data_IF_178847851476
#
_entry.id   IF_178847851476
#
_cell.length_a   1.000
_cell.length_b   1.000
_cell.length_c   1.000
_cell.angle_alpha   90.00
_cell.angle_beta   90.00
_cell.angle_gamma   90.00
#
_symmetry.space_group_name_H-M   'P 1'
#
loop_
_entity.id
_entity.type
_entity.pdbx_description
1 polymer ?
#
# COMPACT_ATOMS: atom_id res chain seq x y z
N UNK A 1 36.45 3.89 -2.96
CA UNK A 1 36.22 4.67 -4.12
C UNK A 1 34.48 4.57 -3.79
N UNK A 2 33.38 5.44 -2.82
CA UNK A 2 32.06 5.20 -2.76
C UNK A 2 31.92 5.98 -4.22
N UNK A 3 31.25 5.09 -5.33
CA UNK A 3 30.64 5.55 -6.86
C UNK A 3 29.92 6.74 -6.10
N UNK A 4 29.31 7.79 -6.70
CA UNK A 4 28.41 8.87 -6.28
C UNK A 4 27.01 8.11 -6.27
N UNK A 5 26.26 7.37 -5.64
CA UNK A 5 25.20 7.08 -6.01
C UNK A 5 24.23 7.91 -6.50
N UNK A 6 23.86 7.61 -8.09
CA UNK A 6 23.09 8.63 -8.89
C UNK A 6 21.81 8.53 -7.63
N UNK A 7 21.19 9.69 -7.34
CA UNK A 7 20.07 9.99 -6.87
C UNK A 7 18.98 8.76 -7.15
N UNK A 8 17.98 8.47 -6.40
CA UNK A 8 16.97 7.93 -7.06
C UNK A 8 15.91 8.44 -8.04
N UNK A 9 16.01 8.11 -9.20
CA UNK A 9 15.28 8.81 -10.32
C UNK A 9 13.65 9.19 -9.43
N UNK A 10 13.85 10.54 -9.54
CA UNK A 10 12.24 11.46 -8.80
C UNK A 10 10.74 10.79 -10.06
N UNK A 11 10.01 10.62 -9.74
CA UNK A 11 8.90 10.27 -10.69
C UNK A 11 8.54 12.21 -11.08
N UNK A 12 9.02 12.26 -12.36
CA UNK A 12 8.29 13.42 -13.23
C UNK A 12 7.05 13.81 -12.60
N UNK A 13 6.51 14.68 -11.94
CA UNK A 13 4.99 14.89 -11.64
C UNK A 13 4.37 15.20 -13.21
N UNK A 14 3.20 15.15 -13.01
CA UNK A 14 2.12 15.02 -13.87
C UNK A 14 1.94 16.51 -14.18
N UNK A 15 2.04 17.53 -15.35
CA UNK A 15 1.30 18.74 -15.18
C UNK A 15 -0.28 18.61 -15.01
N UNK A 16 -0.37 19.69 -14.44
CA UNK A 16 -1.96 20.34 -13.65
C UNK A 16 -3.00 20.01 -14.97
N UNK A 17 -4.26 19.15 -14.51
CA UNK A 17 -5.38 19.34 -15.71
C UNK A 17 -6.18 19.40 -15.23
N UNK A 18 -6.95 20.64 -15.23
CA UNK A 18 -8.59 21.18 -15.27
C UNK A 18 -9.80 19.64 -15.59
N UNK A 19 -9.06 18.92 -16.71
CA UNK A 19 -10.30 18.25 -17.28
C UNK A 19 -10.21 16.88 -16.04
N UNK A 20 -11.15 16.32 -15.83
CA UNK A 20 -12.08 15.60 -14.58
C UNK A 20 -11.30 14.17 -14.89
N UNK A 21 -12.02 14.41 -17.02
CA UNK A 21 -12.06 12.68 -17.05
C UNK A 21 -10.22 12.10 -17.45
N UNK A 22 -9.85 13.33 -17.83
CA UNK A 22 -8.28 13.44 -18.04
C UNK A 22 -7.43 12.53 -17.03
N UNK A 23 -8.14 13.06 -15.97
CA UNK A 23 -7.44 12.89 -14.28
C UNK A 23 -7.96 11.75 -14.04
N UNK A 24 -9.20 11.18 -14.29
CA UNK A 24 -9.61 9.86 -13.62
C UNK A 24 -9.33 9.04 -14.55
N UNK A 25 -9.27 8.82 -16.10
CA UNK A 25 -8.20 8.19 -17.36
C UNK A 25 -6.80 7.93 -16.37
N UNK A 26 -6.27 9.09 -15.61
CA UNK A 26 -4.60 8.27 -15.48
C UNK A 26 -4.75 7.76 -14.10
N UNK A 27 -6.02 8.23 -13.01
CA UNK A 27 -5.66 7.53 -12.04
C UNK A 27 -6.35 6.01 -12.26
N UNK A 28 -7.34 5.36 -13.61
CA UNK A 28 -7.38 4.20 -13.46
C UNK A 28 -5.97 3.67 -13.79
N UNK A 29 -4.61 3.80 -14.28
CA UNK A 29 -3.48 3.91 -14.68
C UNK A 29 -2.28 3.61 -13.70
N UNK A 30 -2.20 4.47 -12.94
CA UNK A 30 -1.12 4.77 -12.07
C UNK A 30 -2.44 5.88 -10.77
N UNK A 31 -2.38 5.63 -9.40
CA UNK A 31 -2.89 5.76 -9.09
C UNK A 31 -1.86 7.31 -8.26
N UNK A 32 -0.69 7.69 -8.62
CA UNK A 32 0.26 8.70 -8.69
C UNK A 32 0.17 9.54 -9.50
N UNK A 33 -0.40 9.01 -10.63
CA UNK A 33 -0.94 9.82 -11.98
C UNK A 33 -2.18 10.88 -11.18
N UNK A 34 -2.87 10.45 -10.49
CA UNK A 34 -3.64 11.55 -9.89
C UNK A 34 -3.02 12.70 -9.39
N UNK A 35 -2.19 12.74 -8.91
CA UNK A 35 -0.86 13.88 -8.00
C UNK A 35 -0.37 14.41 -9.37
N UNK A 36 -0.72 16.05 -9.33
CA UNK A 36 -0.16 16.59 -10.12
C UNK A 36 1.17 17.52 -9.48
N UNK A 37 2.50 18.35 -10.12
CA UNK A 37 3.59 19.13 -9.59
C UNK A 37 2.73 20.18 -8.78
N UNK A 38 1.33 20.36 -8.79
CA UNK A 38 1.10 21.65 -8.31
C UNK A 38 0.90 20.90 -6.77
N UNK A 39 0.66 19.48 -6.27
CA UNK A 39 0.15 18.81 -5.58
C UNK A 39 1.13 18.72 -4.28
N UNK A 40 2.57 18.53 -4.57
CA UNK A 40 3.62 18.26 -3.97
C UNK A 40 4.46 19.62 -3.68
N UNK A 41 3.57 20.74 -3.86
CA UNK A 41 4.25 22.02 -3.58
C UNK A 41 3.76 23.03 -2.70
N UNK A 42 2.35 22.37 -2.58
CA UNK A 42 1.57 22.86 -1.23
C UNK A 42 1.53 22.35 -0.20
N UNK A 43 1.36 23.52 1.24
CA UNK A 43 1.22 22.98 2.02
C UNK A 43 -0.07 22.05 2.62
N UNK A 44 -1.37 22.36 1.76
CA UNK A 44 -2.76 21.46 2.10
C UNK A 44 -2.97 22.20 0.83
N UNK A 45 -3.81 21.10 0.09
CA UNK A 45 -4.24 20.98 -0.87
C UNK A 45 -5.61 20.82 -0.85
N UNK A 46 -6.63 20.63 -1.49
CA UNK A 46 -8.31 20.43 -1.46
C UNK A 46 -8.56 19.96 -2.93
N UNK A 47 -8.68 18.61 -2.89
CA UNK A 47 -9.25 18.28 -3.93
C UNK A 47 -10.91 17.68 -3.86
N UNK A 48 -12.12 18.06 -5.02
CA UNK A 48 -13.43 17.36 -5.04
C UNK A 48 -13.14 15.98 -5.54
N UNK A 49 -13.44 15.23 -4.97
CA UNK A 49 -13.43 13.80 -5.25
C UNK A 49 -15.34 13.49 -5.23
N UNK A 50 -15.82 13.52 -6.57
CA UNK A 50 -17.78 13.42 -6.48
C UNK A 50 -17.91 13.74 -5.55
N UNK A 51 -18.49 15.31 -5.17
CA UNK A 51 -18.92 16.17 -4.49
C UNK A 51 -18.19 16.04 -2.76
N UNK A 52 -17.44 15.23 -2.65
CA UNK A 52 -16.46 15.58 -1.68
C UNK A 52 -15.31 15.98 -0.97
N UNK A 53 -15.05 16.83 -0.32
CA UNK A 53 -13.33 17.36 -0.41
C UNK A 53 -12.33 16.33 0.14
N UNK A 54 -11.17 15.70 -0.59
CA UNK A 54 -10.28 14.86 -0.06
C UNK A 54 -8.99 16.12 0.18
N UNK A 55 -8.60 16.04 1.01
CA UNK A 55 -7.24 17.04 1.58
C UNK A 55 -5.97 16.40 1.68
N UNK A 56 -4.93 17.10 1.17
CA UNK A 56 -3.79 16.29 0.78
C UNK A 56 -2.89 17.61 1.50
N UNK A 57 -2.30 16.49 3.04
CA UNK A 57 -1.55 17.45 3.76
C UNK A 57 0.10 17.09 3.81
N UNK A 58 0.69 18.16 3.37
CA UNK A 58 1.98 17.98 2.75
C UNK A 58 3.03 19.07 4.08
N UNK A 59 2.41 19.39 4.82
CA UNK A 59 3.07 20.66 6.05
C UNK A 59 3.25 19.32 7.16
N UNK A 60 4.68 18.73 7.37
CA UNK A 60 4.64 17.99 8.52
C UNK A 60 4.26 18.11 9.97
N UNK A 61 3.83 19.46 10.31
CA UNK A 61 3.06 19.88 11.65
C UNK A 61 1.52 19.09 11.63
N UNK A 62 1.14 19.19 10.38
CA UNK A 62 -0.21 19.00 9.95
C UNK A 62 -0.28 17.39 10.24
N UNK A 63 0.49 16.95 8.83
CA UNK A 63 0.74 15.32 8.82
C UNK A 63 0.77 14.95 10.24
N UNK A 64 1.83 15.25 11.10
CA UNK A 64 1.85 14.83 12.68
C UNK A 64 0.77 14.69 12.97
N UNK A 65 -0.02 16.17 13.36
CA UNK A 65 -1.26 16.19 13.77
C UNK A 65 -2.56 15.00 13.50
N UNK A 66 -2.16 14.78 12.09
CA UNK A 66 -3.44 13.92 11.41
C UNK A 66 -2.99 12.23 11.71
N UNK A 67 -1.88 12.18 12.15
CA UNK A 67 -1.10 10.34 11.82
C UNK A 67 -0.96 10.25 12.63
N UNK A 68 -0.59 11.02 13.94
CA UNK A 68 -0.10 11.03 15.64
C UNK A 68 -1.05 11.13 16.31
N UNK A 69 -1.15 12.81 16.65
CA UNK A 69 -1.48 13.54 17.46
C UNK A 69 -2.97 13.23 17.76
N UNK A 70 -3.54 13.20 16.27
CA UNK A 70 -5.46 13.36 16.63
C UNK A 70 -5.90 11.85 15.59
N UNK A 71 -5.25 11.02 16.31
CA UNK A 71 -5.64 10.10 14.91
C UNK A 71 -7.18 8.82 14.91
N UNK A 72 -7.53 9.26 16.22
CA UNK A 72 -8.55 8.61 16.44
C UNK A 72 -9.50 9.50 15.57
N UNK A 73 -9.44 11.15 15.34
CA UNK A 73 -10.16 12.10 14.56
C UNK A 73 -10.14 11.43 12.83
N UNK A 74 -9.16 11.36 12.41
CA UNK A 74 -9.24 10.66 11.37
C UNK A 74 -8.68 9.29 10.60
N UNK A 75 -10.05 8.64 11.65
CA UNK A 75 -9.99 6.71 11.00
C UNK A 75 -10.09 6.45 9.79
N UNK A 76 -9.23 5.40 9.49
CA UNK A 76 -9.17 4.58 7.93
C UNK A 76 -11.02 4.93 6.99
N UNK A 77 -10.43 5.39 5.93
CA UNK A 77 -11.20 5.56 5.26
C UNK A 77 -12.45 4.76 4.62
N UNK A 78 -13.67 4.32 4.95
CA UNK A 78 -14.41 2.93 4.73
C UNK A 78 -14.44 2.32 3.53
N UNK A 79 -14.05 3.44 2.28
CA UNK A 79 -13.72 2.28 1.29
C UNK A 79 -12.66 1.88 1.35
N UNK A 80 -11.42 2.65 1.86
CA UNK A 80 -10.04 1.29 2.13
C UNK A 80 -10.07 0.33 2.62
N UNK A 81 -11.02 -0.07 3.86
CA UNK A 81 -11.68 -0.97 4.85
C UNK A 81 -12.24 -1.90 4.22
N UNK A 82 -13.36 -1.64 3.27
CA UNK A 82 -13.94 -2.50 2.38
C UNK A 82 -13.42 -2.90 1.02
N UNK A 83 -12.16 -2.03 0.83
CA UNK A 83 -11.27 -2.67 -0.46
C UNK A 83 -10.55 -3.77 -0.34
N UNK A 84 -9.77 -3.67 0.97
CA UNK A 84 -9.04 -4.81 1.70
C UNK A 84 -9.61 -5.95 2.63
N UNK A 85 -10.94 -5.87 3.08
CA UNK A 85 -11.95 -7.08 3.86
C UNK A 85 -11.80 -8.43 2.97
N UNK A 86 -11.32 -8.44 1.52
CA UNK A 86 -11.85 -9.54 0.83
C UNK A 86 -10.97 -9.89 1.13
N UNK A 87 -9.13 -9.50 1.04
CA UNK A 87 -8.26 -10.09 1.18
C UNK A 87 -7.51 -10.36 2.14
N UNK A 88 -8.14 -10.03 3.40
CA UNK A 88 -6.92 -9.71 4.73
C UNK A 88 -8.40 -9.67 6.04
N UNK A 89 -9.94 -9.89 5.72
CA UNK A 89 -10.96 -9.96 6.72
C UNK A 89 -10.74 -8.58 7.74
N UNK A 90 -10.98 -9.46 8.83
CA UNK A 90 -10.70 -7.94 9.84
C UNK A 90 -9.51 -7.86 10.25
N UNK A 91 -8.86 -7.43 9.39
CA UNK A 91 -6.97 -7.70 9.73
C UNK A 91 -7.12 -6.06 10.42
N UNK A 92 -5.41 -5.48 10.73
CA UNK A 92 -5.02 -4.42 11.04
C UNK A 92 -5.39 -3.57 10.20
N UNK A 93 -5.36 -3.86 9.24
CA UNK A 93 -5.44 -2.25 7.67
C UNK A 93 -7.32 -2.59 7.60
N UNK A 94 -7.82 -2.66 7.97
CA UNK A 94 -9.75 -2.87 8.04
C UNK A 94 -10.49 -2.48 9.84
N UNK A 95 -9.54 -2.61 10.36
CA UNK A 95 -10.15 -2.19 11.57
C UNK A 95 -9.93 -1.04 11.92
N UNK A 96 -10.61 -0.18 13.12
CA UNK A 96 -10.25 1.37 13.53
C UNK A 96 -10.35 0.61 15.25
N UNK A 97 -9.53 2.22 15.90
CA UNK A 97 -10.34 2.24 17.33
C UNK A 97 -9.80 0.90 18.08
N UNK A 98 -10.34 0.82 19.03
CA UNK A 98 -9.80 -0.65 20.23
C UNK A 98 -9.88 -1.83 19.83
N UNK A 99 -10.19 -1.86 18.74
CA UNK A 99 -9.87 -3.30 17.68
C UNK A 99 -8.42 -3.22 17.64
N UNK A 100 -8.28 -2.27 16.46
CA UNK A 100 -7.37 -1.83 15.80
C UNK A 100 -5.82 -2.08 16.94
N UNK A 101 -6.24 -1.30 18.04
CA UNK A 101 -5.27 -1.06 19.35
C UNK A 101 -4.68 -2.28 20.15
N UNK A 102 -5.70 -3.42 19.87
CA UNK A 102 -5.37 -4.27 20.60
C UNK A 102 -4.60 -5.47 19.36
N UNK A 103 -5.22 -5.19 18.11
CA UNK A 103 -4.20 -6.31 17.47
C UNK A 103 -2.66 -5.28 16.66
N UNK A 104 -2.58 -4.28 16.95
CA UNK A 104 -1.15 -3.93 16.42
C UNK A 104 -0.34 -3.77 18.09
N UNK A 105 -1.39 -4.00 19.16
CA UNK A 105 -0.27 -4.50 20.36
C UNK A 105 0.28 -5.92 20.65
N UNK A 106 -0.37 -6.90 19.83
CA UNK A 106 -0.02 -8.43 19.48
C UNK A 106 0.86 -8.60 18.62
N UNK A 107 0.94 -7.74 17.91
CA UNK A 107 1.53 -7.41 16.25
C UNK A 107 3.26 -6.90 16.68
N UNK A 108 3.27 -5.81 17.70
CA UNK A 108 4.34 -4.97 18.10
C UNK A 108 5.02 -6.12 19.08
N UNK A 109 4.56 -6.94 19.82
CA UNK A 109 5.21 -7.68 20.39
C UNK A 109 6.14 -9.06 19.47
N UNK A 110 5.54 -9.07 18.42
CA UNK A 110 5.72 -9.95 17.27
C UNK A 110 7.53 -9.53 16.78
N UNK A 111 7.57 -8.54 16.61
CA UNK A 111 7.98 -7.63 15.88
C UNK A 111 9.30 -7.03 16.56
N UNK A 112 9.41 -7.56 17.84
CA UNK A 112 10.60 -6.76 18.77
C UNK A 112 11.98 -7.00 17.96
N UNK A 113 13.01 -6.51 18.72
CA UNK A 113 14.10 -6.43 17.82
C UNK A 113 14.87 -7.75 18.42
N UNK A 114 14.83 -8.56 19.12
CA UNK A 114 14.96 -9.79 19.72
C UNK A 114 14.30 -10.83 18.60
N UNK A 115 12.86 -10.69 18.36
CA UNK A 115 12.30 -11.64 17.51
C UNK A 115 12.96 -11.19 15.75
N UNK A 116 13.49 -10.21 15.70
CA UNK A 116 14.20 -9.61 13.96
C UNK A 116 15.49 -10.36 14.36
N UNK A 117 16.07 -10.46 15.36
CA UNK A 117 17.45 -11.73 14.72
C UNK A 117 17.31 -13.05 15.10
N UNK A 118 16.36 -13.35 15.79
CA UNK A 118 16.00 -14.67 15.14
C UNK A 118 15.44 -15.02 13.86
N UNK A 119 14.71 -14.33 12.71
CA UNK A 119 14.32 -14.26 11.37
C UNK A 119 15.04 -13.88 10.84
N UNK A 120 16.29 -12.82 10.51
CA UNK A 120 17.05 -12.10 9.78
C UNK A 120 17.64 -13.46 8.91
N UNK A 121 18.20 -14.64 9.33
CA UNK A 121 18.66 -15.74 8.72
C UNK A 121 17.56 -16.05 7.67
N UNK A 122 16.53 -16.31 8.42
CA UNK A 122 15.42 -16.59 7.49
C UNK A 122 15.27 -15.83 5.94
N UNK A 123 15.23 -14.18 6.50
CA UNK A 123 15.27 -13.34 5.29
C UNK A 123 16.17 -13.67 3.92
N UNK A 124 17.63 -13.67 5.04
CA UNK A 124 18.82 -13.93 3.82
C UNK A 124 18.31 -15.78 3.22
N UNK A 125 17.79 -16.29 3.76
CA UNK A 125 17.68 -17.52 2.93
C UNK A 125 16.86 -17.43 1.55
N UNK A 126 15.49 -16.69 1.79
CA UNK A 126 14.93 -15.86 0.82
C UNK A 126 15.57 -15.26 0.09
N UNK A 127 16.34 -14.84 0.16
CA UNK A 127 17.04 -13.37 -0.64
C UNK A 127 18.30 -15.03 -1.95
N UNK A 128 18.89 -15.79 -1.24
CA UNK A 128 19.32 -16.36 -1.77
C UNK A 128 18.77 -17.43 -2.59
N UNK A 129 17.43 -17.63 -2.29
CA UNK A 129 16.56 -18.41 -3.20
C UNK A 129 16.24 -17.48 -4.74
N UNK A 130 16.21 -16.44 -3.99
CA UNK A 130 15.80 -15.32 -5.19
C UNK A 130 17.03 -15.31 -6.56
N UNK A 131 18.75 -15.26 -5.61
CA UNK A 131 19.63 -15.21 -6.09
C UNK A 131 20.05 -16.40 -7.14
N UNK A 132 19.68 -17.83 -6.88
CA UNK A 132 19.67 -18.68 -7.31
C UNK A 132 18.40 -18.47 -8.65
N UNK A 133 17.81 -18.22 -8.49
CA UNK A 133 16.58 -17.89 -9.69
C UNK A 133 17.03 -17.26 -10.74
N UNK A 134 17.78 -15.78 -10.22
CA UNK A 134 18.02 -15.10 -11.16
C UNK A 134 19.31 -15.62 -12.08
N UNK A 135 20.09 -16.65 -11.15
CA UNK A 135 21.30 -17.04 -12.05
C UNK A 135 21.26 -18.05 -13.23
N UNK A 136 19.86 -18.29 -12.60
CA UNK A 136 19.60 -19.24 -13.77
C UNK A 136 18.36 -19.22 -14.79
N UNK A 137 18.63 -18.10 -15.24
CA UNK A 137 17.82 -17.19 -16.17
C UNK A 137 19.12 -17.02 -17.33
N UNK A 138 18.85 -16.76 -18.14
CA UNK A 138 19.66 -16.76 -19.95
C UNK A 138 20.34 -15.39 -20.12
N UNK A 139 21.81 -15.59 -19.74
CA UNK A 139 22.34 -14.50 -19.98
C UNK A 139 21.20 -13.41 -20.98
N UNK A 140 21.12 -12.18 -20.93
CA UNK A 140 20.35 -11.10 -21.94
C UNK A 140 18.87 -11.58 -22.15
N UNK A 141 18.29 -12.48 -21.22
CA UNK A 141 16.74 -12.51 -21.15
C UNK A 141 16.57 -11.41 -19.74
N UNK A 142 15.24 -10.73 -21.19
CA UNK A 142 14.82 -9.79 -19.81
C UNK A 142 13.84 -10.32 -18.70
N UNK A 143 14.14 -10.09 -17.40
CA UNK A 143 13.30 -10.11 -16.04
C UNK A 143 12.52 -9.50 -15.67
N UNK A 144 11.15 -9.89 -15.37
CA UNK A 144 10.09 -9.15 -14.84
C UNK A 144 10.11 -8.97 -13.06
N UNK A 145 10.98 -7.58 -13.02
CA UNK A 145 11.87 -7.56 -11.38
C UNK A 145 10.23 -7.13 -10.73
N UNK A 146 9.47 -7.11 -10.69
CA UNK A 146 8.37 -6.60 -10.17
C UNK A 146 7.44 -7.77 -9.68
N UNK A 147 7.36 -9.06 -10.60
CA UNK A 147 7.00 -10.87 -10.40
C UNK A 147 8.25 -10.79 -8.85
N UNK A 148 9.86 -11.07 -9.30
CA UNK A 148 10.41 -11.16 -8.20
C UNK A 148 10.46 -10.63 -7.17
N UNK A 149 10.48 -9.38 -6.80
CA UNK A 149 10.01 -8.24 -6.05
C UNK A 149 9.20 -8.96 -5.43
N UNK A 150 7.80 -9.03 -5.53
CA UNK A 150 6.55 -9.70 -4.90
C UNK A 150 6.59 -11.42 -4.12
N UNK A 151 7.80 -11.84 -5.17
CA UNK A 151 8.00 -13.11 -4.76
C UNK A 151 8.91 -13.22 -3.48
N UNK A 152 10.16 -12.62 -3.94
CA UNK A 152 11.20 -12.86 -2.55
C UNK A 152 10.27 -12.04 -1.34
N UNK A 153 9.48 -10.92 -1.70
CA UNK A 153 9.14 -10.68 -0.26
C UNK A 153 7.53 -11.56 -0.23
N UNK A 154 6.91 -11.76 -0.68
CA UNK A 154 5.75 -13.42 -0.09
C UNK A 154 7.24 -14.29 0.57
N UNK A 155 8.08 -14.72 -0.17
CA UNK A 155 8.92 -15.81 1.15
C UNK A 155 9.37 -15.16 2.21
N UNK A 156 9.62 -14.10 2.08
CA UNK A 156 10.49 -13.17 3.59
C UNK A 156 9.37 -13.65 4.62
N UNK A 157 8.59 -13.52 4.30
CA UNK A 157 7.19 -13.25 5.20
C UNK A 157 6.60 -14.66 5.44
N UNK A 158 6.64 -15.61 4.78
CA UNK A 158 6.31 -16.84 4.67
C UNK A 158 7.39 -17.58 5.89
N UNK A 159 8.53 -17.21 5.32
CA UNK A 159 9.78 -17.84 6.49
C UNK A 159 9.62 -17.64 7.46
N UNK A 160 9.95 -16.42 7.62
CA UNK A 160 9.36 -15.67 8.49
C UNK A 160 8.64 -15.81 9.62
N UNK A 161 7.17 -15.89 9.58
CA UNK A 161 5.68 -16.25 10.04
C UNK A 161 5.86 -17.35 10.50
N UNK A 162 5.86 -18.86 9.47
CA UNK A 162 5.25 -20.09 9.38
C UNK A 162 6.88 -20.58 9.43
N UNK A 163 7.75 -20.30 9.34
CA UNK A 163 9.06 -20.98 9.67
C UNK A 163 9.23 -21.65 8.67
N UNK A 164 9.04 -21.91 6.99
CA UNK A 164 8.80 -22.29 6.47
C UNK A 164 9.14 -22.13 4.55
N UNK A 165 9.58 -22.50 3.73
CA UNK A 165 10.18 -21.78 2.80
C UNK A 165 8.83 -21.74 1.77
N UNK A 166 8.38 -20.56 0.86
CA UNK A 166 7.39 -20.66 0.10
C UNK A 166 7.52 -21.80 -0.97
N UNK A 167 6.18 -22.29 -1.36
CA UNK A 167 6.68 -23.45 -2.14
C UNK A 167 6.47 -22.90 -3.89
N UNK A 168 6.49 -23.40 -4.78
CA UNK A 168 6.50 -22.28 -5.95
C UNK A 168 5.06 -22.40 -6.31
N UNK A 169 4.58 -23.66 -6.09
CA UNK A 169 2.50 -23.69 -6.53
C UNK A 169 1.87 -22.57 -5.55
N UNK A 170 2.89 -22.51 -4.18
CA UNK A 170 1.69 -21.27 -3.17
C UNK A 170 1.93 -20.02 -3.96
N UNK A 171 3.27 -20.04 -3.97
CA UNK A 171 3.77 -18.56 -4.42
C UNK A 171 3.00 -17.88 -5.72
N UNK A 172 2.35 -18.86 -6.75
CA UNK A 172 1.76 -18.91 -7.98
C UNK A 172 0.55 -18.48 -7.53
N UNK A 173 0.04 -19.10 -6.27
CA UNK A 173 -1.40 -18.58 -5.99
C UNK A 173 -1.42 -17.21 -5.36
N UNK A 174 -0.39 -16.93 -4.31
CA UNK A 174 -0.58 -15.47 -3.68
C UNK A 174 -0.26 -14.20 -4.82
N UNK A 175 0.32 -14.93 -5.63
CA UNK A 175 0.74 -13.62 -6.89
C UNK A 175 -0.71 -13.35 -8.09
N UNK A 176 -1.99 -14.62 -7.98
CA UNK A 176 -2.81 -14.58 -8.31
C UNK A 176 -3.79 -14.11 -7.65
N UNK A 177 -4.07 -13.99 -6.03
CA UNK A 177 -4.57 -13.67 -5.48
C UNK A 177 -4.38 -11.73 -5.90
N UNK A 178 -3.27 -11.85 -5.52
CA UNK A 178 -2.67 -10.33 -5.13
C UNK A 178 -3.20 -9.41 -6.76
N UNK A 179 -2.77 -9.59 -7.69
CA UNK A 179 -3.16 -8.93 -9.13
C UNK A 179 -4.82 -9.06 -9.35
N UNK A 180 -5.75 -9.80 -8.68
CA UNK A 180 -6.81 -9.81 -8.80
C UNK A 180 -7.30 -8.78 -7.79
N UNK A 181 -6.86 -8.59 -6.79
CA UNK A 181 -7.29 -7.43 -5.70
C UNK A 181 -7.09 -6.03 -6.33
N UNK A 182 -5.82 -5.88 -6.56
CA UNK A 182 -5.04 -5.14 -7.41
C UNK A 182 -5.77 -4.21 -8.86
N UNK A 183 -5.62 -5.68 -9.39
CA UNK A 183 -6.53 -5.36 -10.95
C UNK A 183 -8.03 -4.64 -10.47
N UNK A 184 -8.00 -3.19 -11.08
CA UNK A 184 -9.15 -2.39 -10.95
C UNK A 184 -10.41 -2.64 -11.35
N UNK A 185 -10.43 -4.29 -11.95
CA UNK A 185 -11.93 -4.64 -12.11
C UNK A 185 -12.63 -5.00 -10.84
N UNK A 186 -12.27 -5.47 -9.48
CA UNK A 186 -12.79 -4.91 -8.01
C UNK A 186 -13.56 -3.81 -7.54
N UNK A 187 -12.45 -2.67 -7.78
CA UNK A 187 -13.55 -1.18 -7.72
C UNK A 187 -14.65 -0.72 -8.66
N UNK A 188 -14.55 -2.20 -9.97
CA UNK A 188 -15.54 -0.99 -10.65
C UNK A 188 -16.96 -2.11 -10.80
N UNK A 189 -16.51 -3.07 -10.47
CA UNK A 189 -17.48 -4.59 -10.26
C UNK A 189 -18.55 -4.00 -8.90
N UNK A 190 -18.19 -4.00 -7.52
CA UNK A 190 -18.52 -4.15 -6.41
C UNK A 190 -19.08 -2.90 -6.13
N UNK A 191 -20.42 -2.33 -6.97
CA UNK A 191 -21.51 -0.88 -6.37
C UNK A 191 -21.55 -0.10 -5.52
N UNK A 192 -20.30 0.91 -6.58
CA UNK A 192 -20.29 2.57 -5.40
C UNK A 192 -21.67 3.00 -4.82
N UNK A 193 -22.85 2.39 -4.86
CA UNK A 193 -23.85 3.39 -3.80
C UNK A 193 -23.74 2.14 -2.51
N UNK A 194 -23.48 1.66 -2.10
CA UNK A 194 -23.38 0.79 -0.70
C UNK A 194 -22.60 1.58 -0.12
N UNK A 195 -21.41 1.82 -0.49
CA UNK A 195 -20.30 2.91 0.24
C UNK A 195 -20.33 3.85 0.75
N UNK A 196 -20.79 4.48 0.09
CA UNK A 196 -21.48 5.98 0.31
C UNK A 196 -23.21 5.79 1.17
N UNK A 197 -23.69 5.35 0.81
CA UNK A 197 -25.31 4.89 1.05
C UNK A 197 -25.20 5.07 2.93
N UNK A 198 -24.28 4.33 3.55
CA UNK A 198 -24.76 4.32 4.84
C UNK A 198 -23.98 5.26 6.09
N UNK A 199 -23.36 6.77 5.76
CA UNK A 199 -22.78 7.56 6.47
C UNK A 199 -23.96 8.38 6.75
N UNK A 200 -24.28 8.77 8.25
CA UNK A 200 -25.13 9.78 8.44
C UNK A 200 -25.00 10.96 8.23
N UNK A 201 -26.07 11.86 8.14
CA UNK A 201 -25.64 13.47 7.83
C UNK A 201 -24.87 14.10 8.99
N UNK A 202 -24.05 15.28 7.96
CA UNK A 202 -23.25 16.25 8.77
C UNK A 202 -23.67 16.77 10.24
N UNK A 203 -23.65 15.93 11.24
CA UNK A 203 -23.51 16.64 12.37
C UNK A 203 -22.98 18.54 12.49
N UNK A 204 -23.13 19.53 12.72
CA UNK A 204 -22.89 20.46 11.90
C UNK A 204 -22.12 20.87 13.60
N UNK A 205 -20.84 20.75 13.83
CA UNK A 205 -19.86 21.00 14.90
C UNK A 205 -19.77 22.68 14.46
N UNK A 206 -20.22 23.43 15.53
CA UNK A 206 -20.19 24.79 15.61
C UNK A 206 -19.16 25.15 16.54
#
# INVERSE_FOLDING_TARGET
MVEASQPPVCPQPQPYTANLARRLSRGLRSWFALLNDWDFRVPLGQIEVLGRPLFLVNEPPLVRQVLVDQVEQFPKHPLMVWLLQPLIGRGIFSVNGEAWARQRRLLDQALQVAQLRRVFPQMGGAVQAMLQRLQATAPGEPINMEAEMTLVTADVIVRTIFSKPLDAGEAAQILRAWSSCCGCSVCLQAGWRRIWGAMPPRSAVG
#
